data_IF_942541179568
#
_entry.id   IF_942541179568
#
_cell.length_a   1.000
_cell.length_b   1.000
_cell.length_c   1.000
_cell.angle_alpha   90.00
_cell.angle_beta   90.00
_cell.angle_gamma   90.00
#
_symmetry.space_group_name_H-M   'P 1'
#
loop_
_entity.id
_entity.type
_entity.pdbx_description
1 polymer ?
#
# COMPACT_ATOMS: atom_id res chain seq x y z
N UNK A 1 -16.04 -15.59 2.25
CA UNK A 1 -15.67 -14.70 2.57
C UNK A 1 -14.92 -14.35 4.10
N UNK A 2 -14.34 -13.88 4.30
CA UNK A 2 -13.62 -13.52 5.49
C UNK A 2 -14.36 -12.37 6.07
N UNK A 3 -14.53 -12.37 7.61
CA UNK A 3 -15.39 -11.69 8.18
C UNK A 3 -14.78 -10.62 8.68
N UNK A 4 -15.44 -9.69 7.98
CA UNK A 4 -15.09 -8.10 8.35
C UNK A 4 -15.52 -7.52 9.83
N UNK A 5 -14.80 -7.36 10.48
CA UNK A 5 -14.76 -7.61 11.73
C UNK A 5 -14.31 -5.86 12.28
N UNK A 6 -14.92 -4.60 11.96
CA UNK A 6 -14.21 -3.43 11.85
C UNK A 6 -14.63 -2.72 13.35
N UNK A 7 -13.99 -3.65 14.21
CA UNK A 7 -13.75 -3.54 15.56
C UNK A 7 -12.58 -2.59 15.75
N UNK A 8 -12.88 -1.00 15.75
CA UNK A 8 -11.61 -0.44 16.28
C UNK A 8 -11.46 -0.11 17.42
N UNK A 9 -10.36 -0.30 18.16
CA UNK A 9 -9.32 -0.47 18.93
C UNK A 9 -9.04 0.63 19.35
N UNK A 10 -9.23 1.72 20.28
CA UNK A 10 -8.31 2.46 20.82
C UNK A 10 -6.87 1.53 20.94
N UNK A 11 -6.08 2.63 20.33
CA UNK A 11 -4.78 2.27 20.56
C UNK A 11 -4.25 3.13 21.18
N UNK A 12 -3.29 3.49 22.34
CA UNK A 12 -2.03 4.48 22.71
C UNK A 12 -0.83 4.34 22.03
N UNK A 13 -0.80 5.28 21.23
CA UNK A 13 0.73 6.02 20.35
C UNK A 13 1.47 7.18 21.26
N UNK A 14 2.27 6.91 21.72
CA UNK A 14 3.43 8.07 21.16
C UNK A 14 3.69 8.78 20.67
N UNK A 15 3.58 9.81 20.45
CA UNK A 15 4.06 11.51 19.27
C UNK A 15 4.38 12.09 19.91
N UNK A 16 5.51 12.73 19.45
CA UNK A 16 6.14 14.15 19.64
C UNK A 16 5.03 15.54 19.91
N UNK A 17 5.11 16.01 21.26
CA UNK A 17 4.31 17.01 21.34
C UNK A 17 3.94 18.25 20.75
N UNK A 18 5.07 18.59 19.66
CA UNK A 18 5.21 19.78 18.85
C UNK A 18 4.27 19.68 17.86
N UNK A 19 4.16 18.36 17.24
CA UNK A 19 3.47 17.58 15.93
C UNK A 19 1.89 17.84 16.65
N UNK A 20 1.16 16.98 17.89
CA UNK A 20 0.62 17.12 18.83
C UNK A 20 -0.28 18.74 18.47
N UNK A 21 0.68 19.80 18.96
CA UNK A 21 0.36 20.69 19.19
C UNK A 21 0.35 21.70 17.90
N UNK A 22 0.89 21.18 17.07
CA UNK A 22 0.50 22.07 15.34
C UNK A 22 -1.00 21.43 14.82
N UNK A 23 -1.06 19.81 15.02
CA UNK A 23 -2.60 19.16 14.22
C UNK A 23 -3.79 19.97 15.26
N UNK A 24 -3.37 20.60 16.37
CA UNK A 24 -4.48 20.67 16.97
C UNK A 24 -4.83 22.16 16.83
N UNK A 25 -3.76 23.48 16.74
CA UNK A 25 -3.58 23.86 16.15
C UNK A 25 -4.31 24.52 14.73
N UNK A 26 -4.29 23.51 13.97
CA UNK A 26 -4.62 23.61 12.48
C UNK A 26 -6.16 22.72 12.22
N UNK A 27 -6.49 22.01 13.47
CA UNK A 27 -7.86 21.31 13.59
C UNK A 27 -8.08 20.04 13.13
N UNK A 28 -6.49 19.63 12.67
CA UNK A 28 -6.16 17.93 12.56
C UNK A 28 -7.17 17.10 12.73
N UNK A 29 -7.38 16.12 12.55
CA UNK A 29 -7.84 15.00 13.18
C UNK A 29 -6.84 13.92 13.03
N UNK A 30 -6.62 13.72 14.62
CA UNK A 30 -4.72 13.05 14.57
C UNK A 30 -5.28 11.82 14.28
N UNK A 31 -6.22 11.24 14.80
CA UNK A 31 -6.79 9.81 15.16
C UNK A 31 -6.49 9.15 13.16
N UNK A 32 -7.71 9.95 12.24
CA UNK A 32 -8.15 9.84 10.82
C UNK A 32 -6.27 9.83 10.40
N UNK A 33 -5.52 10.79 10.38
CA UNK A 33 -4.04 10.97 10.33
C UNK A 33 -3.11 9.34 10.41
N UNK A 34 -3.26 9.26 11.40
CA UNK A 34 -2.60 8.12 11.82
C UNK A 34 -3.26 6.98 11.20
N UNK A 35 -4.48 6.76 10.97
CA UNK A 35 -4.88 5.69 10.60
C UNK A 35 -5.13 5.41 8.72
N UNK A 36 -4.87 6.63 8.14
CA UNK A 36 -4.08 6.87 6.91
C UNK A 36 -2.81 6.55 6.67
N UNK A 37 -2.14 7.32 7.46
CA UNK A 37 -0.56 6.39 7.84
C UNK A 37 0.18 5.29 7.87
N UNK A 38 -0.85 5.07 8.61
CA UNK A 38 -0.74 3.39 8.96
C UNK A 38 -1.42 2.59 8.12
N UNK A 39 -2.55 3.12 7.33
CA UNK A 39 -2.58 2.06 5.76
C UNK A 39 -1.64 1.79 5.17
N UNK A 40 -1.00 3.30 5.01
CA UNK A 40 -0.22 3.68 3.29
C UNK A 40 1.36 2.86 3.92
N UNK A 41 1.78 3.27 5.40
CA UNK A 41 2.84 2.10 5.88
C UNK A 41 2.95 0.66 5.45
N UNK A 42 1.50 0.13 5.97
CA UNK A 42 1.06 -1.43 5.86
C UNK A 42 1.19 -2.01 4.59
N UNK A 43 0.32 -0.92 3.40
CA UNK A 43 0.40 -1.14 1.85
C UNK A 43 1.66 -0.81 0.88
N UNK A 44 2.56 -0.30 1.86
CA UNK A 44 3.85 0.04 1.27
C UNK A 44 4.33 -1.24 1.46
N UNK A 45 4.82 -1.75 3.15
CA UNK A 45 5.60 -3.42 3.09
C UNK A 45 4.32 -4.65 2.48
N UNK A 46 3.31 -4.21 2.18
CA UNK A 46 2.76 -5.72 1.77
C UNK A 46 3.08 -5.41 0.20
N UNK A 47 3.42 -4.19 -0.45
CA UNK A 47 3.77 -4.37 -2.06
C UNK A 47 5.56 -4.58 -1.97
N UNK A 48 6.30 -4.54 -1.08
CA UNK A 48 7.81 -4.77 -0.58
C UNK A 48 7.87 -5.99 -0.82
N UNK A 49 7.13 -6.86 0.00
CA UNK A 49 6.67 -8.33 0.17
C UNK A 49 6.80 -9.02 -0.99
N UNK A 50 5.36 -8.45 -1.71
CA UNK A 50 4.83 -9.34 -2.63
C UNK A 50 5.97 -9.05 -4.03
N UNK A 51 6.79 -7.78 -4.10
CA UNK A 51 7.66 -7.66 -5.47
C UNK A 51 8.58 -8.77 -4.93
N UNK A 52 9.04 -9.29 -3.68
CA UNK A 52 10.38 -9.94 -3.15
C UNK A 52 9.78 -11.64 -3.64
N UNK A 53 8.51 -11.61 -3.14
CA UNK A 53 7.96 -13.09 -3.23
C UNK A 53 7.70 -13.66 -5.01
N UNK A 54 7.42 -11.83 -5.67
CA UNK A 54 6.68 -12.20 -6.98
C UNK A 54 7.83 -11.89 -8.74
N UNK A 55 9.37 -11.50 -7.59
CA UNK A 55 10.33 -11.19 -8.98
C UNK A 55 10.52 -12.24 -9.73
N UNK A 56 10.97 -13.23 -9.21
CA UNK A 56 11.43 -14.39 -10.42
C UNK A 56 10.14 -14.86 -11.84
N UNK A 57 9.12 -14.16 -10.80
CA UNK A 57 7.86 -14.90 -11.66
C UNK A 57 7.81 -13.69 -12.87
N UNK A 58 7.80 -12.47 -12.20
CA UNK A 58 8.36 -11.12 -13.27
C UNK A 58 8.76 -11.31 -14.26
N UNK A 59 10.00 -11.35 -13.55
CA UNK A 59 11.76 -11.71 -14.76
C UNK A 59 11.22 -12.65 -15.73
N UNK A 60 10.89 -13.84 -15.68
CA UNK A 60 10.18 -14.76 -16.25
C UNK A 60 9.12 -14.58 -17.80
N UNK A 61 8.67 -13.82 -16.92
CA UNK A 61 7.33 -13.14 -17.86
C UNK A 61 8.09 -11.66 -18.45
N UNK A 62 8.71 -11.16 -18.06
CA UNK A 62 9.47 -9.88 -18.82
C UNK A 62 10.28 -10.79 -20.36
N UNK A 63 11.35 -11.58 -19.40
CA UNK A 63 12.62 -12.50 -20.46
C UNK A 63 10.76 -13.01 -21.80
N UNK A 64 10.22 -13.49 -21.56
CA UNK A 64 9.24 -13.88 -22.54
C UNK A 64 8.59 -13.12 -23.28
N UNK A 65 8.44 -11.88 -22.84
CA UNK A 65 7.46 -10.31 -23.87
C UNK A 65 8.79 -10.18 -24.31
N UNK A 66 10.20 -10.25 -24.00
CA UNK A 66 11.50 -10.19 -25.04
C UNK A 66 11.39 -10.77 -26.17
N UNK A 67 11.13 -12.28 -25.83
CA UNK A 67 11.72 -13.07 -26.53
C UNK A 67 10.53 -13.26 -27.45
N UNK A 68 9.50 -12.92 -27.21
CA UNK A 68 8.21 -13.73 -28.01
C UNK A 68 7.03 -12.28 -28.10
N UNK A 69 7.65 -11.36 -27.66
CA UNK A 69 6.55 -10.24 -28.09
C UNK A 69 5.46 -9.83 -27.08
N UNK A 70 4.66 -8.99 -27.28
CA UNK A 70 3.65 -9.01 -26.19
C UNK A 70 2.54 -9.76 -26.57
N UNK A 71 2.25 -10.82 -25.64
CA UNK A 71 0.95 -11.87 -26.37
C UNK A 71 -0.68 -11.17 -26.74
N UNK A 72 -1.03 -11.45 -27.82
CA UNK A 72 -1.94 -11.02 -28.49
C UNK A 72 -2.27 -8.92 -28.97
N UNK A 73 -1.01 -8.97 -29.19
CA UNK A 73 -0.79 -7.54 -30.07
C UNK A 73 -1.34 -7.56 -31.01
N UNK A 74 -1.66 -8.68 -31.80
CA UNK A 74 -2.13 -8.87 -33.32
C UNK A 74 -3.76 -8.47 -33.17
N UNK A 75 -4.44 -8.69 -31.75
CA UNK A 75 -6.08 -8.10 -31.92
C UNK A 75 -6.11 -6.69 -31.07
N UNK A 76 -4.94 -5.66 -31.25
CA UNK A 76 -4.97 -4.36 -30.13
C UNK A 76 -5.71 -4.07 -31.36
N UNK A 77 -6.91 -3.10 -31.44
CA UNK A 77 -7.57 -2.05 -32.16
C UNK A 77 -7.28 -0.86 -31.64
N UNK A 78 -6.86 0.44 -32.14
CA UNK A 78 -6.32 1.25 -31.67
C UNK A 78 -7.38 2.95 -32.20
#
# INVERSE_FOLDING_TARGET
>A
MPPSIDTRRATNVTLPVHLLTEARALGLNISQACEQGLATALAARRRENWLAENGDAIQSWNEHVETHGLPLAEYRAF
#
